data_IF_107273506134
#
_entry.id   IF_107273506134
#
_cell.length_a   1.000
_cell.length_b   1.000
_cell.length_c   1.000
_cell.angle_alpha   90.00
_cell.angle_beta   90.00
_cell.angle_gamma   90.00
#
_symmetry.space_group_name_H-M   'P 1'
#
loop_
_entity.id
_entity.type
_entity.pdbx_description
1 polymer ?
#
# COMPACT_ATOMS: atom_id res chain seq x y z
N UNK A 1 23.00 -22.03 -32.99
CA UNK A 1 23.37 -20.99 -30.99
C UNK A 1 22.17 -21.50 -30.62
N UNK A 2 21.90 -21.47 -29.45
CA UNK A 2 20.89 -21.86 -28.44
C UNK A 2 20.10 -20.40 -28.18
N UNK A 3 19.67 -19.56 -28.78
CA UNK A 3 18.52 -18.43 -28.61
C UNK A 3 18.53 -18.65 -27.08
N UNK A 4 19.01 -17.89 -26.32
CA UNK A 4 18.60 -17.73 -24.68
C UNK A 4 17.62 -16.67 -24.56
N UNK A 5 16.10 -17.98 -24.39
CA UNK A 5 14.85 -17.72 -23.85
C UNK A 5 15.17 -16.26 -22.89
N UNK A 6 14.63 -15.61 -23.01
CA UNK A 6 14.68 -14.40 -22.15
C UNK A 6 13.50 -14.67 -20.81
N UNK A 7 14.26 -15.17 -20.05
CA UNK A 7 13.66 -15.22 -18.78
C UNK A 7 12.07 -14.27 -18.73
N UNK A 8 11.32 -14.71 -18.90
CA UNK A 8 10.15 -13.25 -18.94
C UNK A 8 10.31 -12.53 -17.12
N UNK A 9 10.31 -11.45 -17.18
CA UNK A 9 10.45 -10.94 -16.04
C UNK A 9 9.42 -11.29 -15.14
N UNK A 10 9.50 -12.08 -14.31
CA UNK A 10 8.94 -12.72 -13.42
C UNK A 10 8.39 -11.45 -12.52
N UNK A 11 6.80 -10.83 -13.43
CA UNK A 11 6.07 -9.84 -12.51
C UNK A 11 5.80 -9.88 -11.34
N UNK A 12 6.18 -11.38 -10.24
CA UNK A 12 5.58 -12.01 -9.40
C UNK A 12 5.68 -11.25 -7.95
N UNK A 13 6.79 -10.38 -7.97
CA UNK A 13 7.01 -9.51 -6.90
C UNK A 13 8.09 -10.19 -6.24
N UNK A 14 8.91 -10.79 -6.79
CA UNK A 14 10.13 -11.44 -5.75
C UNK A 14 11.10 -10.41 -5.82
N UNK A 15 11.26 -10.99 -4.60
CA UNK A 15 12.04 -9.89 -3.52
C UNK A 15 11.31 -8.56 -2.78
N UNK A 16 10.48 -8.41 -3.24
CA UNK A 16 9.30 -7.62 -2.39
C UNK A 16 8.37 -8.16 -1.20
N UNK A 17 8.67 -9.25 -0.77
CA UNK A 17 7.76 -10.11 0.21
C UNK A 17 7.82 -9.42 1.46
N UNK A 18 9.13 -8.44 1.78
CA UNK A 18 8.94 -7.49 3.15
C UNK A 18 8.22 -6.42 3.38
N UNK A 19 8.31 -5.96 1.98
CA UNK A 19 7.67 -4.59 1.67
C UNK A 19 6.58 -4.72 1.71
N UNK A 20 5.96 -5.92 0.74
CA UNK A 20 4.63 -5.98 0.77
C UNK A 20 3.60 -6.51 2.15
N UNK A 21 4.60 -7.32 3.16
CA UNK A 21 4.08 -7.65 4.34
C UNK A 21 4.08 -6.51 5.29
N UNK A 22 4.87 -5.33 5.72
CA UNK A 22 4.94 -4.24 6.12
C UNK A 22 3.98 -3.22 5.76
N UNK A 23 3.36 -3.18 4.68
CA UNK A 23 2.74 -2.43 4.03
C UNK A 23 1.03 -2.81 4.24
N UNK A 24 0.76 -4.11 4.21
CA UNK A 24 -0.71 -5.24 4.83
C UNK A 24 -0.60 -4.78 6.26
N UNK A 25 0.46 -4.85 7.22
CA UNK A 25 0.46 -4.84 8.30
C UNK A 25 0.07 -3.40 9.17
N UNK A 26 0.74 -2.36 8.42
CA UNK A 26 0.31 -1.00 7.96
C UNK A 26 -1.28 -0.84 8.05
N UNK A 27 -2.00 -1.15 7.04
CA UNK A 27 -3.46 -1.14 6.92
C UNK A 27 -4.26 -2.04 7.15
N UNK A 28 -3.50 -3.18 7.97
CA UNK A 28 -4.44 -4.15 8.70
C UNK A 28 -4.40 -2.88 10.41
N UNK A 29 -3.80 -2.37 10.65
CA UNK A 29 -3.38 -1.53 12.01
C UNK A 29 -4.06 -0.60 11.81
N UNK A 30 -4.51 0.07 10.64
CA UNK A 30 -5.47 1.59 10.58
C UNK A 30 -6.84 0.63 10.17
N UNK A 31 -6.97 -0.46 10.17
CA UNK A 31 -8.47 -1.19 9.28
C UNK A 31 -8.76 -1.41 11.31
N UNK A 32 -8.34 -1.88 11.64
CA UNK A 32 -8.49 -2.21 13.35
C UNK A 32 -8.80 -1.36 13.89
N UNK A 33 -8.02 0.09 13.93
CA UNK A 33 -7.70 1.25 14.97
C UNK A 33 -9.52 1.78 14.73
N UNK A 34 -10.08 1.78 13.63
CA UNK A 34 -11.26 2.19 12.45
C UNK A 34 -12.13 1.25 13.36
N UNK A 35 -11.97 0.02 13.38
CA UNK A 35 -13.19 -0.94 13.89
C UNK A 35 -13.25 -0.46 15.20
N UNK A 36 -11.87 -0.79 16.10
CA UNK A 36 -12.02 -0.43 17.76
C UNK A 36 -12.60 0.71 17.77
N UNK A 37 -12.74 2.13 16.81
CA UNK A 37 -13.14 3.28 17.38
C UNK A 37 -14.63 3.59 17.27
N UNK A 38 -15.01 2.45 16.00
CA UNK A 38 -16.56 2.08 16.02
C UNK A 38 -16.93 1.98 17.27
N UNK A 39 -16.73 0.70 18.62
CA UNK A 39 -17.10 0.32 19.90
C UNK A 39 -17.83 1.63 20.20
N UNK A 40 -17.23 3.19 20.25
CA UNK A 40 -17.85 4.06 20.97
C UNK A 40 -18.75 5.29 20.06
N UNK A 41 -19.27 5.07 18.86
CA UNK A 41 -19.94 5.59 18.38
C UNK A 41 -21.27 5.37 18.55
N UNK A 42 -21.71 6.59 19.06
CA UNK A 42 -23.35 6.57 19.44
C UNK A 42 -23.75 7.76 19.32
N UNK A 43 -24.99 8.09 18.74
CA UNK A 43 -25.45 8.91 18.28
C UNK A 43 -25.70 10.57 19.00
N UNK A 44 -25.06 10.22 20.25
CA UNK A 44 -24.66 11.49 21.34
C UNK A 44 -22.69 11.54 21.29
N UNK A 45 -22.37 10.75 21.00
CA UNK A 45 -20.97 11.02 20.60
C UNK A 45 -20.42 10.01 19.22
N UNK A 46 -20.35 11.24 18.75
CA UNK A 46 -20.02 11.57 16.90
C UNK A 46 -18.48 11.72 16.42
N UNK A 47 -17.47 12.14 17.81
CA UNK A 47 -16.14 11.89 17.38
C UNK A 47 -15.52 10.57 17.02
N UNK A 48 -15.87 9.51 17.17
CA UNK A 48 -15.13 7.89 16.38
C UNK A 48 -15.70 8.36 14.82
N UNK A 49 -16.57 8.81 14.66
CA UNK A 49 -16.89 9.10 13.20
C UNK A 49 -15.47 10.16 12.58
N UNK A 50 -15.03 10.64 13.35
CA UNK A 50 -13.65 12.23 12.61
C UNK A 50 -12.72 11.41 12.48
N UNK A 51 -12.33 10.11 13.91
CA UNK A 51 -11.21 9.19 13.87
C UNK A 51 -11.34 8.61 12.65
N UNK A 52 -12.51 7.87 12.12
CA UNK A 52 -12.94 6.88 10.70
C UNK A 52 -12.42 7.97 9.63
N UNK A 53 -12.74 9.33 9.40
CA UNK A 53 -12.31 10.20 8.62
C UNK A 53 -10.52 10.39 8.16
N UNK A 54 -10.60 10.67 9.60
CA UNK A 54 -8.61 10.80 10.18
C UNK A 54 -8.15 9.89 9.22
N UNK A 55 -8.53 8.35 9.67
CA UNK A 55 -7.71 7.13 9.50
C UNK A 55 -7.87 6.83 8.10
N UNK A 56 -8.79 7.40 7.05
CA UNK A 56 -8.90 7.48 5.62
C UNK A 56 -8.42 8.41 5.07
N UNK A 57 -7.92 9.43 5.54
CA UNK A 57 -6.99 10.11 4.95
C UNK A 57 -5.33 9.65 5.08
N UNK A 58 -5.46 9.52 6.50
CA UNK A 58 -4.07 8.22 6.80
C UNK A 58 -3.68 7.51 5.82
N UNK A 59 -4.88 6.61 5.74
CA UNK A 59 -4.77 5.72 5.02
C UNK A 59 -3.85 6.07 3.62
N UNK A 60 -4.47 6.87 2.90
CA UNK A 60 -4.24 7.94 1.65
C UNK A 60 -2.94 8.34 2.11
N UNK A 61 -1.94 9.06 2.88
CA UNK A 61 -0.81 9.38 3.10
C UNK A 61 0.25 8.39 3.14
N UNK A 62 -0.02 7.45 3.76
CA UNK A 62 1.18 6.58 3.77
C UNK A 62 1.73 6.10 2.36
N UNK A 63 0.95 6.02 1.47
CA UNK A 63 1.91 5.43 0.60
C UNK A 63 2.60 6.83 -0.49
N UNK A 64 2.41 7.43 -0.07
CA UNK A 64 3.00 8.36 -0.72
C UNK A 64 4.37 8.89 0.47
N UNK A 65 3.99 8.76 1.72
CA UNK A 65 5.30 8.68 2.06
C UNK A 65 5.83 7.84 2.38
N UNK A 66 5.79 6.49 1.69
CA UNK A 66 6.55 5.15 1.66
C UNK A 66 7.27 5.09 0.28
N UNK A 67 7.56 6.13 -0.58
CA UNK A 67 8.40 6.36 -2.06
C UNK A 67 7.00 5.14 -3.18
N UNK A 68 6.16 4.90 -2.38
CA UNK A 68 5.80 3.93 -3.84
C UNK A 68 4.92 4.42 -4.60
N UNK A 69 4.56 5.94 -4.81
CA UNK A 69 4.47 6.79 -5.60
C UNK A 69 5.62 6.93 -6.87
N UNK A 70 6.67 6.72 -6.76
CA UNK A 70 7.51 6.62 -8.03
C UNK A 70 7.70 5.52 -9.05
N UNK A 71 7.13 4.19 -8.22
CA UNK A 71 6.73 3.36 -9.04
C UNK A 71 6.43 3.55 -10.21
N UNK A 72 4.79 4.28 -10.27
CA UNK A 72 4.46 4.76 -11.82
C UNK A 72 5.11 5.57 -12.22
N UNK A 73 6.12 6.42 -11.84
CA UNK A 73 7.15 7.41 -12.67
C UNK A 73 8.51 6.26 -13.28
N UNK A 74 8.76 5.15 -12.66
CA UNK A 74 9.49 4.35 -13.04
C UNK A 74 9.00 2.99 -14.24
N UNK A 75 8.08 2.82 -13.73
CA UNK A 75 7.45 2.22 -14.93
C UNK A 75 6.88 3.09 -16.05
N UNK A 76 6.49 4.51 -16.18
CA UNK A 76 6.07 5.31 -17.27
C UNK A 76 7.79 5.74 -17.94
N UNK A 77 8.28 5.63 -17.60
CA UNK A 77 9.81 5.80 -18.01
C UNK A 77 10.43 4.82 -18.93
N UNK A 78 9.75 4.08 -18.95
CA UNK A 78 10.15 2.65 -19.57
C UNK A 78 11.72 1.88 -18.91
N UNK A 79 11.73 2.10 -17.76
CA UNK A 79 13.05 1.69 -17.67
C UNK A 79 13.18 0.30 -16.86
N UNK A 80 12.13 -0.62 -16.78
CA UNK A 80 11.56 -1.85 -16.70
C UNK A 80 11.69 -2.51 -17.81
N UNK A 81 11.78 -1.96 -19.29
CA UNK A 81 12.26 -2.55 -20.54
C UNK A 81 13.59 -2.62 -20.99
N UNK A 82 14.76 -2.23 -19.84
CA UNK A 82 15.58 -2.14 -20.21
C UNK A 82 16.48 -3.21 -19.31
N UNK A 83 17.22 -4.62 -20.18
CA UNK A 83 17.67 -5.32 -19.54
C UNK A 83 17.17 -6.96 -19.48
#
# INVERSE_FOLDING_TARGET
MAGTRSKQPTHSGEGHLVSNLITFVIYLAIFVVGLYSLTWLTLDNVWPMAICLGLGTLAYFVPFMMGRSDTAKELAEGRAAGL
#
